data_IF_426768466105
#
_entry.id   IF_426768466105
#
_cell.length_a   1.000
_cell.length_b   1.000
_cell.length_c   1.000
_cell.angle_alpha   90.00
_cell.angle_beta   90.00
_cell.angle_gamma   90.00
#
_symmetry.space_group_name_H-M   'P 1'
#
loop_
_entity.id
_entity.type
_entity.pdbx_description
1 polymer ?
#
# COMPACT_ATOMS: atom_id res chain seq x y z
N UNK A 1 1.00 1.56 3.48
CA UNK A 1 1.46 0.52 3.99
C UNK A 1 1.86 -0.33 4.91
N UNK A 2 1.62 -1.55 5.41
CA UNK A 2 2.13 -2.28 6.93
C UNK A 2 2.64 -3.61 5.99
N UNK A 3 3.62 -3.96 7.11
CA UNK A 3 4.63 -5.53 6.29
C UNK A 3 2.89 -6.31 6.92
N UNK A 4 2.91 -7.58 5.83
CA UNK A 4 2.19 -8.90 6.03
C UNK A 4 2.60 -9.66 7.64
N UNK A 5 2.05 -10.03 7.87
CA UNK A 5 2.27 -10.36 9.49
C UNK A 5 3.23 -11.52 9.52
N UNK A 6 2.81 -12.52 8.27
CA UNK A 6 3.56 -13.99 7.52
C UNK A 6 4.30 -13.33 6.64
N UNK A 7 4.85 -12.74 6.11
CA UNK A 7 5.76 -12.28 5.39
C UNK A 7 6.00 -10.52 5.64
N UNK A 8 7.16 -10.11 6.45
CA UNK A 8 7.69 -9.22 6.37
C UNK A 8 7.91 -8.28 5.31
N UNK A 9 8.26 -8.91 4.24
CA UNK A 9 8.21 -8.12 3.26
C UNK A 9 7.80 -7.71 1.99
N UNK A 10 6.42 -8.22 2.40
CA UNK A 10 4.84 -8.29 1.65
C UNK A 10 4.50 -7.35 1.70
N UNK A 11 4.44 -6.17 1.11
CA UNK A 11 3.32 -5.04 1.58
C UNK A 11 2.02 -5.03 1.63
N UNK A 12 1.35 -5.23 2.62
CA UNK A 12 -0.09 -4.83 2.66
C UNK A 12 -0.89 -3.49 2.61
N UNK A 13 -1.39 -3.34 1.91
CA UNK A 13 -2.50 -2.32 2.24
C UNK A 13 -3.19 -2.09 3.50
N UNK A 14 -3.32 -1.22 4.31
CA UNK A 14 -4.00 -1.00 5.82
C UNK A 14 -4.81 0.57 5.55
N UNK A 15 -6.06 -0.05 6.20
CA UNK A 15 -6.66 1.26 6.25
C UNK A 15 -6.49 2.10 7.69
N UNK A 16 -6.64 3.33 8.19
CA UNK A 16 -5.69 3.54 8.88
C UNK A 16 -6.77 4.86 9.52
N UNK A 17 -7.37 4.73 10.79
CA UNK A 17 -8.74 5.40 11.25
C UNK A 17 -7.82 5.93 12.55
N UNK A 18 -7.13 6.20 13.21
CA UNK A 18 -6.28 6.91 14.43
C UNK A 18 -4.82 7.05 13.82
N UNK A 19 -4.25 8.13 14.37
CA UNK A 19 -2.97 8.52 14.16
C UNK A 19 -2.18 7.65 14.48
N UNK A 20 -2.48 7.02 15.66
CA UNK A 20 -1.34 5.96 16.63
C UNK A 20 -1.44 4.56 15.85
N UNK A 21 -1.69 4.41 14.34
CA UNK A 21 -2.05 3.29 13.56
C UNK A 21 -0.91 3.89 12.17
N UNK A 22 -0.69 5.19 12.20
CA UNK A 22 0.34 5.09 11.40
C UNK A 22 1.53 4.54 11.34
N UNK A 23 1.99 4.46 12.88
CA UNK A 23 3.25 3.99 13.17
C UNK A 23 3.94 2.58 12.33
N UNK A 24 2.91 2.09 12.20
CA UNK A 24 2.63 0.80 11.31
C UNK A 24 3.02 0.63 9.71
N UNK A 25 2.82 1.96 9.13
CA UNK A 25 2.89 2.76 7.98
C UNK A 25 4.17 2.78 7.59
N UNK A 26 5.38 2.82 8.61
CA UNK A 26 6.60 3.75 8.25
C UNK A 26 7.71 3.04 7.57
N UNK A 27 8.42 3.34 6.66
CA UNK A 27 9.69 2.89 6.27
C UNK A 27 9.36 2.48 4.95
N UNK A 28 10.05 1.87 3.84
CA UNK A 28 9.90 1.63 2.85
C UNK A 28 9.29 -0.05 2.45
N UNK A 29 8.75 -0.65 1.84
CA UNK A 29 8.52 -1.80 1.34
C UNK A 29 8.36 -1.77 -0.20
N UNK A 30 8.87 -3.15 -0.79
CA UNK A 30 8.92 -2.74 -2.26
C UNK A 30 8.34 -3.88 -2.60
N UNK A 31 7.46 -4.07 -3.32
CA UNK A 31 6.65 -4.88 -3.74
C UNK A 31 5.34 -3.98 -4.45
N UNK A 32 3.87 -4.79 -4.96
CA UNK A 32 2.62 -4.59 -5.46
C UNK A 32 2.22 -4.88 -4.18
N UNK A 33 1.38 -3.70 -3.99
CA UNK A 33 0.31 -3.86 -2.99
C UNK A 33 -1.49 -3.96 -3.66
N UNK A 34 -2.54 -4.75 -3.34
CA UNK A 34 -3.88 -4.34 -3.91
C UNK A 34 -4.28 -2.92 -3.24
N UNK A 35 -3.82 -1.62 -3.04
CA UNK A 35 -4.32 -0.06 -2.40
C UNK A 35 -5.78 -0.84 -2.91
N UNK A 36 -6.06 -0.48 -4.14
CA UNK A 36 -7.33 -0.26 -4.73
C UNK A 36 -8.69 -1.25 -3.86
N UNK A 37 -7.97 -2.35 -3.72
CA UNK A 37 -9.33 -3.21 -2.75
C UNK A 37 -9.28 -3.01 -1.09
N UNK A 38 -8.56 -1.99 -0.78
CA UNK A 38 -9.47 -1.25 0.47
C UNK A 38 -10.69 -0.17 0.14
N UNK A 39 -10.80 0.04 -0.96
CA UNK A 39 -11.85 1.26 -1.24
C UNK A 39 -12.83 0.83 -1.09
N UNK A 40 -13.75 -0.46 -1.44
CA UNK A 40 -14.89 -0.49 -1.22
C UNK A 40 -15.11 -1.26 0.60
N UNK A 41 -14.34 -1.83 1.11
CA UNK A 41 -13.93 -1.78 2.26
C UNK A 41 -14.35 -0.92 3.05
N UNK A 42 -13.40 0.51 3.04
CA UNK A 42 -13.72 1.28 3.50
C UNK A 42 -15.33 2.42 3.19
N UNK A 43 -15.63 2.15 1.87
CA UNK A 43 -16.89 2.76 1.61
C UNK A 43 -17.95 2.00 2.39
N UNK A 44 -18.01 0.53 2.97
CA UNK A 44 -19.14 -0.45 3.25
C UNK A 44 -19.03 0.35 4.80
N UNK A 45 -18.15 0.17 5.39
CA UNK A 45 -17.82 1.04 6.64
C UNK A 45 -18.25 2.55 7.19
N UNK A 46 -18.85 3.25 5.67
CA UNK A 46 -19.53 4.15 5.60
C UNK A 46 -18.54 5.51 5.88
N UNK A 47 -16.81 5.14 5.81
CA UNK A 47 -15.84 6.53 5.28
C UNK A 47 -16.67 7.04 4.35
N UNK A 48 -16.69 8.60 4.66
CA UNK A 48 -17.10 9.67 3.47
C UNK A 48 -16.01 10.39 2.68
N UNK A 49 -14.85 10.47 3.58
CA UNK A 49 -13.57 11.12 3.41
C UNK A 49 -12.35 10.35 3.47
N UNK A 50 -12.02 10.44 2.50
CA UNK A 50 -10.41 9.18 2.81
C UNK A 50 -9.80 9.93 1.97
N UNK A 51 -8.55 9.56 2.27
CA UNK A 51 -7.20 9.93 2.06
C UNK A 51 -6.36 8.52 1.39
N UNK A 52 -5.79 8.73 0.43
CA UNK A 52 -4.87 7.48 0.35
C UNK A 52 -3.38 8.13 -0.36
N UNK A 53 -2.49 7.92 0.34
CA UNK A 53 -1.48 7.61 0.02
C UNK A 53 -0.85 6.23 -1.42
N UNK A 54 -0.58 6.73 -2.70
CA UNK A 54 0.12 5.64 -3.45
C UNK A 54 0.88 5.97 -5.03
N UNK A 55 1.70 5.29 -5.34
CA UNK A 55 2.55 5.11 -6.33
C UNK A 55 1.33 5.68 -7.47
N UNK A 56 2.72 6.33 -8.64
CA UNK A 56 1.69 7.06 -9.95
C UNK A 56 0.43 6.10 -10.65
N UNK A 57 0.70 4.90 -10.90
CA UNK A 57 -0.16 4.12 -11.03
C UNK A 57 -1.67 3.88 -10.44
N UNK A 58 -1.42 3.57 -9.45
CA UNK A 58 -2.60 3.21 -8.28
C UNK A 58 -3.49 5.05 -8.30
N UNK A 59 -2.47 6.02 -8.29
CA UNK A 59 -3.06 7.33 -7.89
C UNK A 59 -4.13 7.54 -9.38
N UNK A 60 -3.82 7.11 -10.61
CA UNK A 60 -4.11 7.19 -11.70
C UNK A 60 -5.42 6.12 -11.70
N UNK A 61 -5.36 4.74 -11.27
CA UNK A 61 -6.96 4.16 -10.99
C UNK A 61 -7.73 4.82 -10.32
N UNK A 62 -7.09 5.16 -8.78
CA UNK A 62 -8.06 5.67 -8.18
C UNK A 62 -9.13 7.04 -9.08
N UNK A 63 -8.31 7.71 -9.40
CA UNK A 63 -8.60 9.09 -10.07
C UNK A 63 -9.85 8.35 -11.48
N UNK A 64 -9.75 7.03 -12.08
CA UNK A 64 -10.72 6.75 -12.95
C UNK A 64 -11.71 6.36 -12.09
N UNK A 65 -11.42 5.56 -10.91
CA UNK A 65 -12.66 5.23 -10.38
C UNK A 65 -13.83 6.46 -9.25
N UNK A 66 -13.03 7.31 -8.92
CA UNK A 66 -12.95 8.44 -7.94
C UNK A 66 -14.78 8.97 -7.80
N UNK A 67 -15.74 8.94 -9.20
CA UNK A 67 -16.84 9.12 -9.46
C UNK A 67 -17.91 7.92 -9.30
N UNK A 68 -17.20 6.52 -9.57
CA UNK A 68 -18.16 5.41 -9.41
C UNK A 68 -18.09 4.99 -7.70
N UNK A 69 -16.67 5.43 -6.82
CA UNK A 69 -16.66 4.90 -5.51
C UNK A 69 -17.52 5.53 -4.76
N UNK A 70 -17.72 7.41 -5.10
CA UNK A 70 -18.99 7.85 -4.81
C UNK A 70 -18.37 8.51 -2.72
N UNK A 71 -17.12 8.79 -2.64
CA UNK A 71 -16.45 8.98 -1.74
C UNK A 71 -17.04 11.09 -1.64
N UNK A 72 -17.30 11.34 -1.23
CA UNK A 72 -18.08 13.36 -0.63
C UNK A 72 -16.18 13.96 -1.22
N UNK A 73 -15.23 13.33 -0.33
CA UNK A 73 -13.89 13.84 -0.47
C UNK A 73 -12.71 12.48 -0.74
N UNK A 74 -12.15 12.09 -1.97
CA UNK A 74 -10.91 11.51 -1.85
C UNK A 74 -9.62 12.77 -2.21
N UNK A 75 -8.58 12.58 -1.26
CA UNK A 75 -7.52 13.01 -1.23
C UNK A 75 -6.52 12.12 -1.88
N UNK A 76 -5.98 12.47 -2.53
CA UNK A 76 -4.41 11.84 -3.09
C UNK A 76 -3.50 12.42 -3.01
N UNK A 77 -2.39 11.80 -2.15
CA UNK A 77 -1.16 12.14 -2.29
C UNK A 77 -0.19 10.96 -3.08
N UNK A 78 0.48 11.43 -4.56
CA UNK A 78 1.09 10.76 -5.24
C UNK A 78 2.39 10.47 -4.30
N UNK A 79 2.82 9.26 -4.89
CA UNK A 79 4.90 9.07 -4.22
C UNK A 79 5.57 8.69 -5.25
N UNK A 80 6.59 9.41 -5.47
CA UNK A 80 7.40 8.75 -6.57
C UNK A 80 7.58 7.67 -6.78
N UNK A 81 7.45 7.02 -7.95
CA UNK A 81 7.94 5.76 -8.11
C UNK A 81 8.82 5.08 -9.10
N UNK A 82 10.11 4.96 -8.88
CA UNK A 82 10.72 4.37 -10.49
C UNK A 82 10.61 2.99 -11.22
N UNK A 83 10.20 1.82 -9.86
CA UNK A 83 10.23 0.58 -9.86
C UNK A 83 9.42 -0.19 -8.79
N UNK A 84 8.67 -1.55 -9.35
CA UNK A 84 8.07 -2.10 -8.02
C UNK A 84 8.07 -3.12 -8.50
N UNK A 85 8.73 -4.03 -8.17
CA UNK A 85 9.22 -5.51 -8.36
C UNK A 85 7.62 -6.43 -7.71
N UNK A 86 7.34 -7.58 -8.03
CA UNK A 86 6.41 -8.50 -7.68
C UNK A 86 7.34 -8.76 -6.42
N UNK A 87 6.86 -9.27 -4.94
CA UNK A 87 7.42 -9.82 -4.06
C UNK A 87 7.71 -11.16 -4.48
N UNK A 88 7.78 -11.63 -5.12
CA UNK A 88 8.44 -12.92 -5.81
C UNK A 88 10.34 -12.76 -6.11
N UNK A 89 9.58 -11.82 -7.03
CA UNK A 89 11.17 -11.04 -7.56
C UNK A 89 11.64 -10.13 -6.62
N UNK A 90 10.98 -10.20 -5.62
CA UNK A 90 11.85 -9.14 -4.44
C UNK A 90 12.95 -10.22 -3.62
N UNK A 91 12.16 -10.93 -3.01
CA UNK A 91 12.22 -12.22 -2.49
C UNK A 91 13.62 -12.96 -3.08
N UNK A 92 13.39 -13.47 -4.30
CA UNK A 92 14.98 -13.81 -5.06
C UNK A 92 16.05 -12.54 -5.50
N UNK A 93 15.83 -11.40 -5.26
CA UNK A 93 16.85 -10.45 -5.11
C UNK A 93 17.40 -10.94 -4.03
N UNK A 94 16.83 -10.79 -3.00
CA UNK A 94 17.05 -10.85 -1.36
C UNK A 94 18.13 -11.70 -1.27
N UNK A 95 17.71 -13.17 -1.33
CA UNK A 95 18.28 -14.13 -1.60
C UNK A 95 19.73 -14.36 -2.12
N UNK A 96 19.88 -13.24 -3.25
CA UNK A 96 21.26 -13.12 -3.80
C UNK A 96 21.82 -12.33 -3.09
N UNK A 97 21.48 -11.70 -2.21
CA UNK A 97 22.44 -10.97 -1.22
C UNK A 97 22.42 -11.11 0.05
N UNK A 98 21.94 -12.14 0.81
CA UNK A 98 22.06 -12.75 1.86
C UNK A 98 21.59 -14.34 1.61
N UNK A 99 22.22 -14.74 2.86
CA UNK A 99 22.04 -16.31 2.89
C UNK A 99 20.87 -16.98 3.85
N UNK A 100 20.31 -15.27 4.88
CA UNK A 100 19.21 -15.40 5.47
C UNK A 100 18.52 -14.10 5.03
N UNK A 101 17.65 -14.25 3.93
CA UNK A 101 17.05 -12.93 4.14
C UNK A 101 15.72 -12.05 5.16
N UNK A 102 15.57 -13.26 5.97
CA UNK A 102 14.79 -12.56 6.74
C UNK A 102 15.09 -11.85 7.91
N UNK A 103 16.78 -11.80 8.03
CA UNK A 103 17.47 -11.15 8.76
C UNK A 103 17.35 -9.85 8.84
N UNK A 104 17.55 -9.55 7.09
CA UNK A 104 17.96 -8.10 6.60
C UNK A 104 16.61 -6.65 6.95
N UNK A 105 16.96 -5.97 8.29
CA UNK A 105 16.17 -4.85 8.88
C UNK A 105 16.31 -3.08 7.95
#
# INVERSE_FOLDING_TARGET
MAPDPDDSWRPMPVLVTEASGMVQCRGMRMGYAPLVALLEPARAQGYKRLAVIGIACQVYALRALEKSLGFERLFVIGTPCSDNPTTELFHQFLELISEQPDDIT
#
